data_IF_127696011578
#
_entry.id   IF_127696011578
#
_cell.length_a   1.000
_cell.length_b   1.000
_cell.length_c   1.000
_cell.angle_alpha   90.00
_cell.angle_beta   90.00
_cell.angle_gamma   90.00
#
_symmetry.space_group_name_H-M   'P 1'
#
loop_
_entity.id
_entity.type
_entity.pdbx_description
1 polymer ?
#
# COMPACT_ATOMS: atom_id res chain seq x y z
N UNK A 1 12.17 -12.91 -5.10
CA UNK A 1 11.54 -13.83 -5.62
C UNK A 1 10.70 -13.55 -7.11
N UNK A 2 10.69 -14.75 -8.23
CA UNK A 2 9.96 -14.35 -9.36
C UNK A 2 9.10 -14.99 -9.24
N UNK A 3 7.66 -14.95 -9.40
CA UNK A 3 6.61 -15.81 -9.70
C UNK A 3 5.89 -15.77 -10.80
N UNK A 4 5.07 -16.44 -11.47
CA UNK A 4 4.34 -16.34 -12.59
C UNK A 4 3.07 -16.33 -12.22
N UNK A 5 2.25 -15.24 -12.19
CA UNK A 5 0.71 -14.75 -11.98
C UNK A 5 -0.08 -14.33 -13.13
N UNK A 6 -0.82 -15.06 -13.47
CA UNK A 6 -1.92 -14.71 -14.38
C UNK A 6 -0.99 -14.30 -16.04
N UNK A 7 0.43 -15.68 -15.68
CA UNK A 7 1.15 -15.87 -17.58
C UNK A 7 2.34 -14.61 -17.48
N UNK A 8 2.11 -13.78 -16.47
CA UNK A 8 3.26 -12.92 -16.57
C UNK A 8 4.40 -12.97 -14.99
N UNK A 9 5.34 -12.24 -15.32
CA UNK A 9 6.53 -12.55 -14.20
C UNK A 9 5.91 -11.46 -13.74
N UNK A 10 5.72 -11.64 -11.93
CA UNK A 10 5.65 -11.04 -10.67
C UNK A 10 6.88 -11.22 -9.81
N UNK A 11 7.30 -9.97 -9.71
CA UNK A 11 8.83 -9.59 -8.60
C UNK A 11 8.15 -9.65 -7.17
N UNK A 12 8.80 -10.39 -6.57
CA UNK A 12 8.18 -10.69 -4.63
C UNK A 12 9.42 -10.69 -4.00
N UNK A 13 9.52 -9.21 -3.23
CA UNK A 13 10.77 -9.46 -1.87
C UNK A 13 10.12 -9.87 -1.10
N UNK A 14 10.78 -10.93 -0.60
CA UNK A 14 10.72 -11.68 0.51
C UNK A 14 11.34 -11.49 1.98
N UNK A 15 12.69 -10.42 1.63
CA UNK A 15 13.29 -9.81 2.83
C UNK A 15 14.22 -11.11 3.05
N UNK A 16 14.91 -11.80 1.78
CA UNK A 16 15.91 -12.45 1.34
C UNK A 16 15.73 -13.80 2.17
N UNK A 17 14.90 -14.29 2.65
CA UNK A 17 14.27 -15.32 2.97
C UNK A 17 13.41 -16.63 1.99
N UNK A 18 13.82 -17.64 1.92
CA UNK A 18 12.75 -18.36 1.10
C UNK A 18 11.48 -18.87 1.98
N UNK A 19 10.99 -18.84 1.21
CA UNK A 19 8.97 -19.36 1.98
C UNK A 19 9.18 -20.28 2.71
N UNK A 20 8.86 -20.53 3.85
CA UNK A 20 8.14 -21.64 4.66
C UNK A 20 6.65 -22.27 4.69
N UNK A 21 6.44 -23.40 4.25
CA UNK A 21 4.84 -23.08 3.43
C UNK A 21 4.12 -23.36 5.46
N UNK A 22 4.87 -23.69 6.52
CA UNK A 22 4.78 -23.57 7.86
C UNK A 22 4.44 -22.68 8.45
N UNK A 23 5.04 -21.25 7.71
CA UNK A 23 4.48 -19.96 8.59
C UNK A 23 3.80 -19.28 7.69
N UNK A 24 2.86 -18.25 8.50
CA UNK A 24 2.20 -17.78 8.32
C UNK A 24 2.86 -17.06 7.59
N UNK A 25 1.62 -16.03 6.41
CA UNK A 25 2.01 -15.30 4.94
C UNK A 25 1.72 -14.05 5.77
N UNK A 26 2.56 -12.68 5.30
CA UNK A 26 1.97 -11.61 5.39
C UNK A 26 2.39 -10.43 3.69
N UNK A 27 1.43 -9.91 2.86
CA UNK A 27 1.66 -9.28 1.98
C UNK A 27 1.37 -8.15 2.07
N UNK A 28 2.60 -7.13 1.82
CA UNK A 28 2.74 -5.91 2.01
C UNK A 28 2.66 -4.87 0.67
N UNK A 29 1.32 -4.37 0.38
CA UNK A 29 1.38 -3.94 -1.26
C UNK A 29 1.30 -2.23 -1.18
N UNK A 30 2.43 -1.44 -1.68
CA UNK A 30 2.89 -0.62 -2.29
C UNK A 30 1.47 0.41 -2.69
N UNK A 31 1.76 1.87 -2.45
CA UNK A 31 0.74 3.30 -3.02
C UNK A 31 1.59 3.30 -4.63
N UNK A 32 0.18 3.90 -5.64
CA UNK A 32 0.79 4.33 -6.51
C UNK A 32 2.30 5.03 -6.42
N UNK A 33 2.53 4.78 -8.24
CA UNK A 33 3.93 5.11 -8.71
C UNK A 33 5.19 4.85 -7.52
N UNK A 34 4.58 3.47 -7.01
CA UNK A 34 5.92 3.27 -5.75
C UNK A 34 6.45 1.34 -6.59
N UNK A 35 7.13 0.79 -5.38
CA UNK A 35 7.46 -0.58 -5.66
C UNK A 35 7.81 -1.31 -3.82
N UNK A 36 8.19 -2.38 -3.92
CA UNK A 36 8.11 -3.65 -2.67
C UNK A 36 9.24 -2.35 -1.65
N UNK A 37 10.15 -1.29 -2.49
CA UNK A 37 11.26 -0.91 -1.07
C UNK A 37 10.42 0.54 -0.47
N UNK A 38 9.05 0.64 -1.14
CA UNK A 38 8.42 1.11 0.27
C UNK A 38 8.16 0.52 1.45
N UNK A 39 8.07 -0.18 1.26
CA UNK A 39 8.23 -1.30 2.65
C UNK A 39 9.50 -1.81 3.70
N UNK A 40 10.67 -1.13 3.11
CA UNK A 40 11.99 -1.55 3.01
C UNK A 40 12.25 -1.45 5.02
N UNK A 41 11.68 -0.70 6.05
CA UNK A 41 11.87 -0.86 7.22
C UNK A 41 10.60 -1.54 8.10
N UNK A 42 10.09 -1.96 7.56
CA UNK A 42 8.67 -2.53 7.80
C UNK A 42 9.36 -3.97 7.74
N UNK A 43 9.29 -4.47 6.67
CA UNK A 43 9.11 -6.11 5.93
C UNK A 43 9.86 -7.05 6.81
N UNK A 44 11.53 -6.61 6.51
CA UNK A 44 12.26 -7.34 7.20
C UNK A 44 12.26 -7.80 8.47
N UNK A 45 11.65 -7.27 9.64
CA UNK A 45 11.41 -7.50 10.74
C UNK A 45 10.55 -8.74 10.73
N UNK A 46 9.46 -8.74 9.87
CA UNK A 46 8.44 -9.98 10.33
C UNK A 46 8.87 -11.14 9.24
N UNK A 47 10.04 -11.14 8.43
CA UNK A 47 10.70 -11.88 7.82
C UNK A 47 11.71 -12.79 8.95
N UNK A 48 12.48 -12.07 9.32
CA UNK A 48 13.07 -12.64 10.73
C UNK A 48 12.08 -13.08 11.86
N UNK A 49 11.07 -12.74 11.78
CA UNK A 49 10.33 -13.10 13.37
C UNK A 49 9.14 -13.84 12.58
N UNK A 50 9.00 -15.51 11.86
CA UNK A 50 8.38 -16.33 11.69
C UNK A 50 7.67 -15.85 10.33
N UNK A 51 7.52 -15.28 9.96
CA UNK A 51 6.80 -15.02 8.88
C UNK A 51 7.08 -15.18 7.34
N UNK A 52 6.63 -15.47 6.56
CA UNK A 52 6.29 -15.02 5.19
C UNK A 52 5.99 -14.12 4.67
N UNK A 53 7.31 -13.09 3.98
CA UNK A 53 7.01 -11.66 3.54
C UNK A 53 6.72 -12.20 2.32
N UNK A 54 5.92 -11.60 1.77
CA UNK A 54 5.31 -11.30 0.36
C UNK A 54 5.34 -9.57 -0.04
N UNK A 55 5.95 -8.64 -0.66
CA UNK A 55 5.86 -7.55 -0.41
C UNK A 55 6.18 -7.81 -2.32
N UNK A 56 5.13 -7.55 -2.91
CA UNK A 56 5.42 -7.62 -4.63
C UNK A 56 5.57 -6.23 -5.14
N UNK A 57 6.14 -6.29 -6.54
CA UNK A 57 6.01 -5.08 -7.32
C UNK A 57 4.55 -5.23 -7.67
N UNK A 58 3.54 -4.75 -7.71
CA UNK A 58 2.21 -4.66 -8.66
C UNK A 58 2.64 -4.77 -10.39
N UNK A 59 1.43 -5.05 -11.15
CA UNK A 59 1.38 -5.08 -12.44
C UNK A 59 2.07 -3.98 -13.40
N UNK A 60 3.37 -3.75 -14.09
CA UNK A 60 4.28 -2.80 -14.44
C UNK A 60 4.64 -1.76 -13.64
N UNK A 61 4.78 -2.10 -11.97
CA UNK A 61 5.87 -1.54 -11.66
C UNK A 61 7.06 -2.29 -11.45
N UNK A 62 8.13 -1.78 -11.20
CA UNK A 62 9.52 -1.96 -10.48
C UNK A 62 9.88 -2.86 -11.61
N UNK A 63 10.13 -4.22 -11.09
CA UNK A 63 10.36 -5.51 -11.60
C UNK A 63 9.67 -6.46 -11.97
N UNK A 64 8.55 -6.04 -11.83
CA UNK A 64 7.14 -7.03 -12.33
C UNK A 64 7.00 -6.66 -13.80
N UNK A 65 6.50 -7.77 -14.93
CA UNK A 65 6.19 -7.28 -16.03
C UNK A 65 4.34 -6.80 -16.07
N UNK A 66 4.39 -5.63 -17.30
CA UNK A 66 3.21 -5.08 -17.57
C UNK A 66 2.20 -5.58 -18.50
N UNK A 67 1.33 -4.88 -19.02
CA UNK A 67 0.99 -3.53 -18.16
C UNK A 67 0.88 -3.56 -16.92
N UNK A 68 0.41 -1.93 -16.64
CA UNK A 68 -0.20 -2.06 -15.62
C UNK A 68 -1.97 -2.53 -15.56
N UNK A 69 -2.13 -2.85 -14.16
CA UNK A 69 -3.94 -2.86 -14.11
C UNK A 69 -3.99 -1.66 -13.53
N UNK A 70 -5.84 -1.09 -14.56
CA UNK A 70 -6.19 0.05 -14.10
C UNK A 70 -7.40 0.05 -13.70
N UNK A 71 -7.47 -0.99 -12.52
CA UNK A 71 -8.65 -1.07 -11.53
C UNK A 71 -8.43 -1.57 -9.89
N UNK A 72 -8.79 -1.14 -8.75
CA UNK A 72 -8.49 -1.52 -7.94
C UNK A 72 -9.30 -3.17 -7.93
N UNK A 73 -10.14 -3.50 -8.46
CA UNK A 73 -10.55 -4.94 -8.39
C UNK A 73 -10.14 -5.46 -9.23
N UNK A 74 -9.08 -5.29 -10.54
CA UNK A 74 -8.44 -6.17 -11.23
C UNK A 74 -7.08 -6.11 -10.40
N UNK A 75 -6.76 -5.10 -9.53
CA UNK A 75 -5.50 -6.08 -8.49
C UNK A 75 -5.69 -6.35 -7.91
N UNK A 76 -6.89 -6.01 -6.88
CA UNK A 76 -7.48 -7.43 -6.01
C UNK A 76 -7.49 -8.99 -6.25
N UNK A 77 -7.80 -9.20 -7.80
CA UNK A 77 -8.00 -10.42 -8.44
C UNK A 77 -6.78 -11.24 -8.81
N UNK A 78 -5.85 -9.61 -9.05
CA UNK A 78 -4.53 -10.37 -8.99
C UNK A 78 -3.67 -10.63 -8.06
N UNK A 79 -3.78 -9.95 -6.88
CA UNK A 79 -3.91 -10.58 -5.15
C UNK A 79 -3.66 -11.67 -4.95
N UNK A 80 -4.91 -12.30 -5.44
CA UNK A 80 -5.60 -13.50 -4.85
C UNK A 80 -4.92 -14.57 -5.72
N UNK A 81 -4.23 -14.05 -7.12
CA UNK A 81 -3.93 -14.86 -7.70
C UNK A 81 -2.30 -14.83 -7.54
N UNK A 82 -1.72 -13.81 -7.01
CA UNK A 82 -0.57 -13.67 -6.52
C UNK A 82 -0.27 -14.86 -5.27
N UNK A 83 -1.08 -14.81 -4.07
CA UNK A 83 -1.58 -15.83 -3.07
C UNK A 83 -1.19 -16.99 -3.38
N UNK A 84 -1.87 -17.41 -4.36
CA UNK A 84 -2.11 -19.02 -4.83
C UNK A 84 -0.65 -19.12 -5.50
N UNK A 85 -0.12 -18.21 -6.25
CA UNK A 85 1.45 -18.44 -6.84
C UNK A 85 2.48 -18.59 -5.81
N UNK A 86 2.56 -17.96 -4.48
CA UNK A 86 3.41 -18.36 -3.67
C UNK A 86 2.98 -19.35 -2.88
N UNK A 87 1.65 -20.10 -2.83
CA UNK A 87 1.06 -21.51 -2.01
C UNK A 87 0.84 -21.50 -1.20
N UNK A 88 -0.34 -19.76 -0.66
CA UNK A 88 -1.06 -19.77 0.24
C UNK A 88 -2.11 -19.71 0.40
N UNK A 89 -2.83 -20.54 1.21
CA UNK A 89 -4.47 -20.59 0.90
C UNK A 89 -4.92 -18.80 1.40
N UNK A 90 -4.21 -18.66 2.84
CA UNK A 90 -4.76 -17.15 3.27
C UNK A 90 -3.32 -16.34 3.45
N UNK A 91 -3.61 -14.75 3.54
CA UNK A 91 -2.56 -14.27 4.33
C UNK A 91 -3.37 -12.77 4.92
N UNK A 92 -2.27 -12.52 5.90
CA UNK A 92 -2.47 -11.40 6.32
C UNK A 92 -2.02 -9.79 5.19
N UNK A 93 -3.09 -9.09 5.10
CA UNK A 93 -2.72 -8.52 3.96
C UNK A 93 -2.13 -6.68 4.93
N UNK A 94 -1.33 -5.98 4.18
CA UNK A 94 -0.72 -4.68 4.72
C UNK A 94 -0.56 -4.08 3.43
N UNK A 95 -1.88 -2.70 3.55
CA UNK A 95 -1.73 -2.03 1.86
C UNK A 95 -1.65 -0.67 2.49
N UNK A 96 -0.85 0.37 1.70
CA UNK A 96 -0.46 1.55 1.45
C UNK A 96 -1.48 2.39 0.75
N UNK A 97 -2.14 3.45 0.70
CA UNK A 97 -2.79 4.69 -0.37
C UNK A 97 -3.42 3.79 -1.23
N UNK A 98 -3.25 3.65 -2.71
CA UNK A 98 -3.77 2.66 -3.43
C UNK A 98 -3.45 1.02 -3.30
N UNK A 99 -2.34 0.47 -2.74
CA UNK A 99 -2.64 -0.75 -2.11
C UNK A 99 -3.22 -0.49 -0.96
N UNK A 100 -4.10 0.06 -0.15
CA UNK A 100 -5.12 0.04 0.68
C UNK A 100 -5.84 -0.24 -0.11
N UNK A 101 -6.38 0.54 -0.99
CA UNK A 101 -7.93 -0.13 -1.53
C UNK A 101 -8.14 -1.13 -2.37
N UNK A 102 -7.03 -1.94 -2.63
CA UNK A 102 -6.67 -2.83 -3.12
C UNK A 102 -6.84 -4.33 -2.11
N UNK A 103 -6.32 -3.48 -0.97
CA UNK A 103 -6.79 -4.96 0.28
C UNK A 103 -7.70 -4.60 1.08
N UNK A 104 -9.02 -3.10 0.77
CA UNK A 104 -10.20 -3.28 1.14
C UNK A 104 -11.03 -4.02 0.34
N UNK A 105 -10.53 -4.14 -1.24
CA UNK A 105 -11.47 -4.87 -2.18
C UNK A 105 -11.00 -6.26 -1.58
N UNK A 106 -10.05 -6.41 -1.79
CA UNK A 106 -9.26 -8.20 -1.71
C UNK A 106 -10.39 -8.49 -0.63
N UNK A 107 -10.47 -8.15 0.40
CA UNK A 107 -11.20 -7.85 1.81
C UNK A 107 -12.43 -8.52 1.66
N UNK A 108 -12.89 -7.70 1.22
CA UNK A 108 -14.56 -7.50 0.79
C UNK A 108 -14.86 -8.74 -0.34
N UNK A 109 -13.79 -8.63 -1.51
CA UNK A 109 -14.50 -9.77 -2.20
C UNK A 109 -14.16 -11.51 -2.13
N UNK A 110 -13.04 -11.38 -1.27
CA UNK A 110 -12.33 -12.51 -1.07
C UNK A 110 -11.98 -13.11 0.47
N UNK A 111 -13.15 -12.79 1.66
CA UNK A 111 -12.92 -12.87 3.02
C UNK A 111 -12.27 -13.98 3.44
N UNK A 112 -12.71 -15.18 2.69
CA UNK A 112 -11.80 -16.53 3.45
C UNK A 112 -10.27 -16.26 2.97
N UNK A 113 -9.76 -15.68 2.30
CA UNK A 113 -8.82 -15.48 1.81
C UNK A 113 -7.43 -14.35 3.06
N UNK A 114 -8.44 -14.43 3.92
CA UNK A 114 -7.77 -12.83 4.23
C UNK A 114 -7.70 -13.41 5.94
N UNK A 115 -6.53 -13.55 6.74
CA UNK A 115 -6.54 -13.25 7.67
C UNK A 115 -6.75 -12.10 8.99
N UNK A 116 -5.96 -11.44 8.63
CA UNK A 116 -5.67 -9.92 9.08
C UNK A 116 -6.09 -9.05 8.22
N UNK A 117 -6.40 -8.06 8.34
CA UNK A 117 -6.41 -6.44 7.18
C UNK A 117 -5.64 -5.14 7.80
N UNK A 118 -4.03 -4.63 7.44
CA UNK A 118 -3.78 -3.49 7.74
C UNK A 118 -4.37 -2.37 6.36
N UNK A 119 -4.73 -0.86 6.95
CA UNK A 119 -4.53 -0.54 5.67
C UNK A 119 -3.99 0.93 6.15
N UNK A 120 -3.15 1.48 5.60
CA UNK A 120 -2.45 2.87 5.91
C UNK A 120 -2.47 4.08 5.01
N UNK A 121 -2.81 5.52 5.93
CA UNK A 121 -3.07 6.21 4.86
C UNK A 121 -4.01 6.10 3.43
N UNK A 122 -5.18 5.81 4.13
CA UNK A 122 -6.66 5.26 2.95
C UNK A 122 -7.78 6.07 3.42
N UNK A 123 -8.38 6.77 2.81
CA UNK A 123 -9.97 7.39 2.49
C UNK A 123 -10.44 6.08 1.23
N UNK A 124 -11.75 6.25 1.93
CA UNK A 124 -12.86 5.60 0.67
C UNK A 124 -13.79 6.39 0.35
N UNK A 125 -14.56 6.88 -0.50
CA UNK A 125 -13.62 7.35 -1.83
C UNK A 125 -12.45 7.99 -1.27
N UNK A 126 -11.36 7.54 -2.54
CA UNK A 126 -9.75 8.55 -2.67
C UNK A 126 -10.05 9.28 -3.90
N UNK A 127 -10.46 10.32 -3.73
CA UNK A 127 -10.56 11.54 -5.60
C UNK A 127 -9.13 11.43 -5.36
N UNK A 128 -8.60 12.14 -6.51
CA UNK A 128 -7.59 12.74 -6.99
C UNK A 128 -7.45 13.92 -7.47
N UNK A 129 -6.70 14.68 -7.03
CA UNK A 129 -7.19 16.64 -7.39
C UNK A 129 -6.47 16.43 -8.75
N UNK A 130 -7.75 17.35 -9.71
CA UNK A 130 -7.43 17.29 -10.98
C UNK A 130 -6.22 18.46 -11.66
N UNK A 131 -5.36 18.57 -11.22
CA UNK A 131 -4.32 19.33 -11.48
C UNK A 131 -3.03 18.33 -11.15
N UNK A 132 -3.32 17.12 -10.32
CA UNK A 132 -2.34 16.14 -10.27
C UNK A 132 -2.85 15.13 -11.27
N UNK A 133 -4.00 14.90 -11.23
CA UNK A 133 -4.18 13.96 -12.16
C UNK A 133 -3.76 14.46 -13.78
N UNK A 134 -4.39 15.74 -13.80
CA UNK A 134 -4.11 16.07 -15.53
C UNK A 134 -2.05 15.90 -15.83
N UNK A 135 -1.22 16.65 -14.70
CA UNK A 135 -0.22 16.40 -14.85
C UNK A 135 0.82 14.70 -14.79
N UNK A 136 -0.06 14.00 -13.74
CA UNK A 136 0.01 12.78 -14.37
C UNK A 136 -0.38 11.32 -15.67
N UNK A 137 -1.22 12.47 -16.51
CA UNK A 137 -1.68 11.95 -17.41
C UNK A 137 -0.80 12.54 -18.40
N UNK A 138 -0.03 13.88 -18.56
CA UNK A 138 0.77 14.03 -19.14
C UNK A 138 2.10 13.62 -19.02
N UNK A 139 2.48 12.63 -18.21
CA UNK A 139 3.86 12.42 -17.47
C UNK A 139 4.65 13.47 -17.27
N UNK A 140 4.15 14.53 -16.72
CA UNK A 140 4.83 15.73 -16.32
C UNK A 140 5.40 15.21 -15.14
N UNK A 141 7.05 15.78 -14.88
CA UNK A 141 7.71 15.25 -13.66
C UNK A 141 6.74 16.64 -12.33
N UNK A 142 6.36 17.26 -12.67
CA UNK A 142 5.45 18.31 -11.56
C UNK A 142 4.54 17.14 -10.88
N UNK A 143 3.91 16.54 -11.34
CA UNK A 143 3.29 15.69 -10.97
C UNK A 143 4.05 14.57 -9.52
N UNK A 144 5.26 14.10 -9.50
CA UNK A 144 5.60 13.45 -8.47
C UNK A 144 5.84 14.88 -7.22
N UNK A 145 6.49 15.95 -7.89
CA UNK A 145 7.01 17.17 -7.28
C UNK A 145 5.57 17.31 -6.43
N UNK A 146 4.32 17.45 -6.57
CA UNK A 146 2.97 17.41 -5.97
C UNK A 146 2.72 16.28 -5.12
N UNK A 147 3.15 15.07 -5.35
CA UNK A 147 2.95 14.01 -4.92
C UNK A 147 4.07 14.04 -3.59
N UNK A 148 5.48 14.46 -4.01
CA UNK A 148 6.59 14.48 -2.77
C UNK A 148 6.36 15.46 -1.53
N UNK A 149 5.54 17.14 -1.96
CA UNK A 149 5.50 17.58 -1.22
C UNK A 149 3.86 17.43 -0.33
N UNK A 150 2.58 17.03 -0.86
CA UNK A 150 1.85 16.61 -0.20
C UNK A 150 1.98 15.14 0.61
N UNK A 151 2.57 14.33 0.51
CA UNK A 151 2.67 13.07 0.94
C UNK A 151 3.82 13.57 2.56
N UNK A 152 3.96 14.72 2.61
CA UNK A 152 5.33 14.49 3.67
C UNK A 152 4.81 15.71 4.52
N UNK A 153 4.83 15.32 5.67
CA UNK A 153 4.52 16.29 6.64
C UNK A 153 5.26 17.62 6.85
N UNK A 154 4.89 18.95 7.38
CA UNK A 154 6.33 20.06 7.13
C UNK A 154 7.74 20.10 7.62
N UNK A 155 7.43 19.23 9.11
CA UNK A 155 8.93 18.47 9.68
C UNK A 155 9.36 17.74 8.65
N UNK A 156 9.02 16.36 8.07
CA UNK A 156 9.74 16.06 6.99
C UNK A 156 10.52 15.99 5.80
N UNK A 157 9.64 16.92 5.12
CA UNK A 157 10.02 18.34 4.06
C UNK A 157 11.16 19.10 4.68
N UNK A 158 11.74 19.27 6.01
CA UNK A 158 12.60 20.28 6.50
C UNK A 158 13.47 18.94 7.03
N UNK A 159 13.62 17.83 7.15
CA UNK A 159 14.76 16.87 7.79
C UNK A 159 14.57 16.16 8.53
N UNK A 160 13.27 16.37 9.06
CA UNK A 160 13.02 16.15 10.41
C UNK A 160 12.41 14.94 11.00
N UNK A 161 13.33 13.83 10.07
CA UNK A 161 12.93 12.83 10.36
C UNK A 161 13.20 11.32 11.35
N UNK A 162 12.98 10.24 11.62
CA UNK A 162 13.51 9.54 12.82
C UNK A 162 14.19 8.97 12.64
N UNK A 163 14.43 8.32 11.01
CA UNK A 163 15.52 7.13 11.38
C UNK A 163 16.71 7.96 10.72
N UNK A 164 17.89 7.93 11.37
CA UNK A 164 19.36 8.65 10.60
C UNK A 164 19.53 8.52 9.31
N UNK A 165 20.24 9.41 8.97
CA UNK A 165 20.73 8.99 7.39
C UNK A 165 20.26 8.96 6.53
N UNK A 166 18.26 9.13 6.67
CA UNK A 166 17.16 8.55 5.50
C UNK A 166 17.06 9.92 5.08
N UNK A 167 17.47 10.29 3.74
CA UNK A 167 16.61 11.56 3.50
C UNK A 167 15.31 11.26 2.38
N UNK A 168 14.00 11.56 3.02
CA UNK A 168 12.67 11.11 2.79
C UNK A 168 12.54 11.22 1.48
N UNK A 169 12.29 12.76 0.93
CA UNK A 169 11.91 13.30 0.06
C UNK A 169 12.13 12.90 -1.46
N UNK A 170 14.06 12.64 -0.99
CA UNK A 170 14.68 12.39 -2.43
C UNK A 170 14.48 10.64 -2.66
N UNK A 171 14.54 10.09 -1.43
CA UNK A 171 14.45 8.39 -1.75
C UNK A 171 12.87 8.46 -2.53
N UNK A 172 11.74 9.01 -1.77
CA UNK A 172 10.79 8.52 -2.28
C UNK A 172 10.49 9.40 -3.93
N UNK A 173 11.12 10.56 -4.04
CA UNK A 173 11.37 10.78 -5.38
C UNK A 173 12.12 9.99 -6.40
N UNK A 174 13.14 9.62 -6.05
CA UNK A 174 13.97 8.56 -7.37
C UNK A 174 13.37 7.05 -7.17
N UNK A 175 12.21 6.45 -5.94
CA UNK A 175 11.07 5.40 -6.72
C UNK A 175 10.60 6.56 -7.30
N UNK A 176 9.57 6.70 -7.33
CA UNK A 176 9.26 7.66 -8.29
C UNK A 176 9.49 7.51 -9.38
N UNK A 177 10.16 8.24 -10.09
CA UNK A 177 11.00 8.38 -11.19
C UNK A 177 11.83 7.48 -12.17
N UNK A 178 11.99 6.16 -11.23
CA UNK A 178 12.33 5.05 -11.68
C UNK A 178 10.91 4.09 -12.38
N UNK A 179 9.89 4.41 -12.37
CA UNK A 179 8.38 3.88 -12.59
C UNK A 179 8.58 3.48 -14.41
N UNK A 180 7.74 3.34 -14.78
CA UNK A 180 7.68 3.45 -16.50
C UNK A 180 6.72 4.26 -16.24
N UNK A 181 7.02 5.40 -17.55
CA UNK A 181 5.90 6.15 -18.17
C UNK A 181 4.61 5.23 -18.14
N UNK A 182 3.32 6.43 -17.77
CA UNK A 182 2.31 6.12 -17.32
C UNK A 182 1.37 5.35 -16.53
N UNK A 183 2.67 4.91 -15.87
CA UNK A 183 2.00 4.11 -14.65
C UNK A 183 1.39 4.85 -13.60
N UNK A 184 1.96 5.94 -12.99
CA UNK A 184 1.18 7.07 -12.53
C UNK A 184 -0.05 7.51 -12.91
N UNK A 185 -0.23 7.55 -13.99
CA UNK A 185 -1.82 7.96 -14.23
C UNK A 185 -2.64 6.88 -14.30
N UNK A 186 -2.20 5.38 -14.55
CA UNK A 186 -2.75 4.18 -14.66
C UNK A 186 -3.68 4.12 -13.07
N UNK A 187 -2.67 4.50 -12.17
CA UNK A 187 -2.91 4.14 -10.35
C UNK A 187 -3.59 5.10 -10.19
N UNK A 188 -3.60 6.23 -10.55
CA UNK A 188 -4.42 7.62 -9.46
C UNK A 188 -5.62 7.90 -10.18
N UNK A 189 -5.87 7.34 -11.63
CA UNK A 189 -7.20 6.63 -11.91
C UNK A 189 -7.94 5.47 -11.99
N UNK A 190 -6.80 4.67 -11.05
CA UNK A 190 -7.13 3.68 -10.69
C UNK A 190 -8.65 3.98 -9.11
N UNK A 191 -7.60 4.93 -8.00
CA UNK A 191 -7.82 5.38 -6.96
C UNK A 191 -8.87 6.20 -7.01
N UNK A 192 -9.10 7.20 -8.83
CA UNK A 192 -10.20 8.31 -8.07
C UNK A 192 -11.35 7.52 -9.03
N UNK A 193 -11.52 6.45 -9.76
CA UNK A 193 -12.89 6.21 -10.13
C UNK A 193 -13.01 4.87 -9.26
N UNK A 194 -12.31 4.39 -8.27
CA UNK A 194 -12.88 3.25 -7.17
C UNK A 194 -13.64 3.61 -6.45
N UNK A 195 -15.43 2.78 -6.54
CA UNK A 195 -16.31 3.23 -5.54
C UNK A 195 -16.87 1.99 -5.18
N UNK A 196 -16.30 1.56 -4.25
CA UNK A 196 -17.23 -0.01 -3.88
C UNK A 196 -18.62 0.37 -3.33
N UNK A 197 -18.85 -0.85 -2.93
CA UNK A 197 -20.36 -1.04 -3.03
C UNK A 197 -20.25 -0.97 -1.61
N UNK A 198 -20.83 0.18 -0.56
CA UNK A 198 -20.69 0.15 0.85
C UNK A 198 -21.29 -0.63 1.18
N UNK A 199 -21.76 -1.58 1.12
CA UNK A 199 -22.09 -3.23 1.65
C UNK A 199 -21.20 -4.16 1.47
N UNK A 200 -20.54 -3.92 1.07
CA UNK A 200 -19.04 -4.61 0.48
C UNK A 200 -18.16 -4.38 2.24
N UNK A 201 -18.28 -3.73 2.56
CA UNK A 201 -17.41 -3.52 4.17
C UNK A 201 -18.32 -4.41 5.32
N UNK A 202 -18.73 -4.53 5.11
CA UNK A 202 -20.08 -5.45 6.07
C UNK A 202 -19.45 -7.49 5.86
N UNK A 203 -18.75 -7.12 4.44
CA UNK A 203 -18.30 -8.77 4.07
C UNK A 203 -16.85 -8.44 5.01
N UNK A 204 -16.24 -7.79 5.54
CA UNK A 204 -15.20 -7.94 6.29
C UNK A 204 -15.22 -8.32 7.61
N UNK A 205 -14.83 -9.38 7.98
CA UNK A 205 -14.74 -10.31 9.02
C UNK A 205 -13.84 -10.87 10.14
N UNK A 206 -12.48 -10.37 8.99
CA UNK A 206 -11.01 -10.35 9.54
C UNK A 206 -10.93 -8.86 10.54
N UNK A 207 -10.35 -9.30 11.63
CA UNK A 207 -9.19 -8.23 12.50
C UNK A 207 -8.83 -7.27 10.97
N UNK A 208 -9.37 -5.73 11.36
CA UNK A 208 -8.94 -4.72 10.79
C UNK A 208 -7.94 -3.88 11.39
N UNK A 209 -7.29 -2.93 11.44
CA UNK A 209 -6.17 -2.19 11.58
C UNK A 209 -5.95 -0.94 10.83
N UNK A 210 -6.61 0.22 11.19
CA UNK A 210 -5.98 1.21 10.00
C UNK A 210 -5.25 2.35 11.17
N UNK A 211 -4.00 2.49 10.14
CA UNK A 211 -3.52 3.79 10.60
C UNK A 211 -3.26 4.88 9.41
N UNK A 212 -3.66 5.71 10.41
CA UNK A 212 -3.93 7.73 9.49
C UNK A 212 -2.60 8.45 10.36
N UNK A 213 -2.12 9.55 9.51
CA UNK A 213 -1.55 10.84 9.53
C UNK A 213 -2.03 11.68 10.19
N UNK A 214 -2.28 12.30 11.05
CA UNK A 214 -3.03 14.05 11.32
C UNK A 214 -2.60 15.00 10.45
N UNK A 215 -1.50 14.96 9.51
CA UNK A 215 -0.91 15.77 8.23
C UNK A 215 -1.20 15.59 7.14
N UNK A 216 -1.91 13.94 6.43
CA UNK A 216 -2.08 13.32 5.26
C UNK A 216 -2.78 14.68 4.82
N UNK A 217 -1.96 14.81 3.45
CA UNK A 217 -3.12 15.76 2.85
C UNK A 217 -3.76 15.10 1.36
N UNK A 218 -2.83 14.20 1.53
CA UNK A 218 -3.26 12.86 -0.15
C UNK A 218 -4.67 12.42 0.52
N UNK A 219 -4.92 11.60 1.74
CA UNK A 219 -5.54 10.45 2.62
C UNK A 219 -5.85 11.52 3.72
N UNK A 220 -6.72 12.00 3.66
CA UNK A 220 -7.04 13.16 4.42
C UNK A 220 -7.67 12.35 5.84
N UNK A 221 -7.02 12.37 7.25
CA UNK A 221 -7.34 11.11 8.18
C UNK A 221 -8.66 11.45 8.92
N UNK A 222 -10.23 12.59 8.24
CA UNK A 222 -10.97 12.59 9.14
C UNK A 222 -11.65 10.94 9.05
N UNK A 223 -13.00 11.09 10.07
CA UNK A 223 -13.52 9.54 10.23
C UNK A 223 -13.56 8.69 8.96
N UNK A 224 -12.31 7.77 8.63
CA UNK A 224 -12.59 7.15 7.48
C UNK A 224 -13.32 6.96 6.79
N UNK A 225 -13.64 7.13 5.76
CA UNK A 225 -15.13 7.17 4.78
C UNK A 225 -16.06 6.86 5.45
N UNK A 226 -17.00 6.50 4.90
CA UNK A 226 -18.11 5.95 5.13
C UNK A 226 -18.15 4.50 4.85
N UNK A 227 -17.11 4.06 3.76
CA UNK A 227 -16.93 2.45 3.74
C UNK A 227 -16.15 1.86 5.14
N UNK A 228 -15.21 2.68 5.68
CA UNK A 228 -14.18 1.92 6.99
C UNK A 228 -15.09 2.46 7.77
N UNK A 229 -15.97 3.18 7.95
CA UNK A 229 -16.91 3.27 9.22
C UNK A 229 -17.90 2.37 9.80
N UNK A 230 -18.05 1.43 8.53
CA UNK A 230 -18.66 0.51 8.05
C UNK A 230 -18.56 -1.30 8.77
N UNK A 231 -17.07 -0.96 8.94
CA UNK A 231 -16.38 -2.22 9.65
C UNK A 231 -16.10 -1.73 11.19
N UNK A 232 -17.07 -1.99 12.06
CA UNK A 232 -17.14 -1.62 13.59
C UNK A 232 -16.10 -2.49 14.60
N UNK A 233 -15.61 -3.08 14.00
CA UNK A 233 -14.30 -3.91 14.89
C UNK A 233 -13.18 -3.89 14.39
N UNK A 234 -12.58 -2.00 13.42
CA UNK A 234 -11.61 -1.86 13.04
C UNK A 234 -11.08 -1.18 14.30
N UNK A 235 -9.69 -1.29 14.34
CA UNK A 235 -8.87 -0.48 15.26
C UNK A 235 -8.11 0.85 14.71
N UNK A 236 -8.33 1.82 14.75
CA UNK A 236 -7.81 3.06 14.51
C UNK A 236 -6.82 4.02 15.53
N UNK A 237 -5.54 3.99 14.54
CA UNK A 237 -4.23 4.50 15.01
C UNK A 237 -4.20 5.81 14.20
N UNK A 238 -3.84 7.18 14.74
CA UNK A 238 -3.71 7.99 13.86
C UNK A 238 -2.07 8.38 14.30
N UNK A 239 -1.36 8.61 14.03
CA UNK A 239 0.00 9.28 13.99
C UNK A 239 -0.06 10.50 14.19
N UNK A 240 0.58 11.05 15.37
CA UNK A 240 0.35 12.87 15.16
C UNK A 240 1.80 13.55 14.79
N UNK A 241 1.22 14.52 13.90
CA UNK A 241 2.34 15.20 13.05
C UNK A 241 2.79 14.67 11.77
N UNK A 242 2.22 13.20 11.05
CA UNK A 242 2.77 12.28 10.49
C UNK A 242 2.00 12.94 9.07
N UNK A 243 2.75 12.75 8.00
CA UNK A 243 1.95 13.13 6.62
C UNK A 243 0.95 11.67 6.01
N UNK A 244 1.45 11.62 4.73
CA UNK A 244 0.67 9.98 4.12
C UNK A 244 1.92 9.24 4.01
N UNK A 245 3.26 9.74 3.63
CA UNK A 245 4.65 8.51 3.93
C UNK A 245 4.73 7.67 5.41
N UNK A 246 3.65 7.45 6.08
CA UNK A 246 3.77 6.98 7.33
C UNK A 246 4.85 6.19 7.63
N UNK A 247 5.15 5.20 6.73
CA UNK A 247 6.27 4.21 6.67
C UNK A 247 7.42 5.13 6.93
N UNK A 248 7.85 5.73 6.27
CA UNK A 248 8.88 6.76 6.42
C UNK A 248 9.10 7.70 7.29
N UNK A 249 7.89 8.64 7.70
CA UNK A 249 8.17 8.97 8.44
C UNK A 249 8.04 8.81 10.27
N UNK A 250 7.70 7.88 10.12
CA UNK A 250 7.45 7.00 11.43
C UNK A 250 7.41 5.80 11.56
N UNK A 251 8.46 5.47 11.14
CA UNK A 251 9.06 3.66 10.35
C UNK A 251 8.89 2.97 11.69
N UNK A 252 9.16 3.29 13.05
CA UNK A 252 9.23 2.57 14.29
C UNK A 252 7.72 2.54 14.82
N UNK A 253 7.22 3.30 14.86
CA UNK A 253 5.61 3.56 15.47
C UNK A 253 4.49 3.09 14.49
N UNK A 254 4.85 2.69 12.79
CA UNK A 254 4.04 1.71 11.74
C UNK A 254 4.81 0.20 12.15
N UNK A 255 5.31 0.31 12.39
CA UNK A 255 6.54 -1.24 12.64
C UNK A 255 5.15 -1.54 13.95
N UNK A 256 5.59 -1.30 14.87
CA UNK A 256 5.13 -1.57 16.41
C UNK A 256 3.69 -1.62 16.37
N UNK A 257 2.38 -0.79 15.50
CA UNK A 257 1.42 -1.75 15.40
C UNK A 257 1.19 -2.32 14.71
N UNK A 258 1.81 -2.42 13.64
CA UNK A 258 2.15 -4.07 12.94
C UNK A 258 2.34 -5.31 13.50
N UNK A 259 3.41 -5.27 14.44
CA UNK A 259 4.02 -6.11 15.28
C UNK A 259 2.45 -6.40 16.09
N UNK A 260 2.18 -5.33 16.99
CA UNK A 260 1.11 -5.87 17.70
C UNK A 260 -0.25 -6.45 17.20
N UNK A 261 0.07 -6.05 16.36
CA UNK A 261 -1.68 -6.33 15.48
C UNK A 261 -1.83 -8.04 14.56
N UNK A 262 -0.18 -7.95 13.75
CA UNK A 262 0.16 -9.38 12.73
C UNK A 262 0.56 -10.30 13.77
#
# INVERSE_FOLDING_TARGET
MELEVQGRRAYVYTAGHAIDPALPAVVFIHGGEQDHSAWALQSRYFAYHRRNVLAPDLPGHGRSAGPTLTSIAALADWLTALIDAAGFQHASVVGHSMGALVALEFAARYPARLSKLAVLGAAVPMPVAEPLLAAARADDHAALDMINVWSHSPRAQLGGNTAPGLWMLGMNLRLMERQPRGVLYADFKACNDYAPDAAAAARIGSPVLVIAGSRDRMAPARPTGEFLARIPHARTMVLEGTGHALMAEQPDAVLDALVGFL
#
